data_IF_416280563321
#
_entry.id   IF_416280563321
#
_cell.length_a   1.000
_cell.length_b   1.000
_cell.length_c   1.000
_cell.angle_alpha   90.00
_cell.angle_beta   90.00
_cell.angle_gamma   90.00
#
_symmetry.space_group_name_H-M   'P 1'
#
loop_
_entity.id
_entity.type
_entity.pdbx_description
1 polymer ?
#
# COMPACT_ATOMS: atom_id res chain seq x y z
N UNK A 1 -15.08 -10.82 8.06
CA UNK A 1 -15.62 -9.49 7.03
C UNK A 1 -14.39 -9.91 5.64
N UNK A 2 -12.99 -9.49 5.64
CA UNK A 2 -11.69 -9.73 5.26
C UNK A 2 -11.14 -10.89 5.08
N UNK A 3 -11.43 -11.43 6.08
CA UNK A 3 -10.62 -12.92 6.22
C UNK A 3 -11.09 -13.75 5.62
N UNK A 4 -12.25 -14.03 5.26
CA UNK A 4 -13.64 -14.79 4.61
C UNK A 4 -13.26 -14.77 2.84
N UNK A 5 -12.76 -13.67 2.86
CA UNK A 5 -12.25 -13.34 1.51
C UNK A 5 -11.22 -14.54 0.98
N UNK A 6 -9.99 -14.51 1.81
CA UNK A 6 -9.15 -15.77 1.53
C UNK A 6 -9.38 -17.05 1.84
N UNK A 7 -10.52 -17.30 2.70
CA UNK A 7 -10.80 -18.51 2.84
C UNK A 7 -11.64 -19.09 1.61
N UNK A 8 -12.13 -18.28 1.20
CA UNK A 8 -13.26 -18.25 0.13
C UNK A 8 -11.99 -18.61 -1.34
N UNK A 9 -11.41 -17.90 -1.64
CA UNK A 9 -10.52 -18.26 -3.12
C UNK A 9 -9.35 -19.31 -2.02
N UNK A 10 -9.13 -19.40 -0.70
CA UNK A 10 -8.39 -21.19 -0.90
C UNK A 10 -9.21 -22.45 -0.52
N UNK A 11 -10.07 -22.37 -0.24
CA UNK A 11 -11.50 -23.44 -0.76
C UNK A 11 -11.34 -23.87 -1.84
N UNK A 12 -11.93 -22.67 -2.96
CA UNK A 12 -12.19 -22.50 -4.37
C UNK A 12 -10.41 -23.60 -4.92
N UNK A 13 -9.45 -23.04 -4.37
CA UNK A 13 -8.20 -23.63 -4.76
C UNK A 13 -7.63 -24.88 -4.62
N UNK A 14 -8.32 -25.36 -2.98
CA UNK A 14 -8.41 -26.87 -2.28
C UNK A 14 -9.30 -27.36 -3.23
N UNK A 15 -10.25 -27.45 -3.83
CA UNK A 15 -11.72 -28.00 -3.97
C UNK A 15 -11.72 -27.83 -5.28
N UNK A 16 -11.24 -27.15 -6.23
CA UNK A 16 -11.37 -27.25 -7.65
C UNK A 16 -10.22 -27.31 -8.67
N UNK A 17 -9.82 -28.26 -9.35
CA UNK A 17 -8.92 -28.14 -9.98
C UNK A 17 -8.98 -27.01 -11.29
N UNK A 18 -10.27 -26.75 -11.92
CA UNK A 18 -10.38 -25.91 -12.77
C UNK A 18 -11.25 -24.46 -12.19
N UNK A 19 -10.38 -23.25 -13.06
CA UNK A 19 -11.19 -22.22 -12.39
C UNK A 19 -13.01 -21.82 -12.44
N UNK A 20 -13.34 -21.85 -11.59
CA UNK A 20 -14.91 -21.35 -11.82
C UNK A 20 -15.34 -20.85 -13.06
N UNK A 21 -16.53 -20.61 -14.11
CA UNK A 21 -17.10 -19.96 -14.41
C UNK A 21 -17.86 -18.59 -13.73
N UNK A 22 -17.79 -17.75 -14.67
CA UNK A 22 -18.00 -16.21 -14.64
C UNK A 22 -19.81 -16.37 -14.10
N UNK A 23 -20.72 -16.90 -14.25
CA UNK A 23 -22.09 -17.21 -13.79
C UNK A 23 -21.70 -17.87 -12.09
N UNK A 24 -20.58 -18.61 -11.92
CA UNK A 24 -21.04 -19.21 -10.49
C UNK A 24 -20.44 -18.15 -9.75
N UNK A 25 -19.62 -16.87 -10.35
CA UNK A 25 -18.92 -15.98 -9.37
C UNK A 25 -19.35 -14.55 -9.27
N UNK A 26 -20.32 -14.65 -10.13
CA UNK A 26 -20.66 -13.19 -10.62
C UNK A 26 -21.58 -12.45 -9.18
N UNK A 27 -22.00 -13.36 -8.53
CA UNK A 27 -23.04 -12.73 -7.13
C UNK A 27 -22.18 -12.39 -6.24
N UNK A 28 -20.78 -12.70 -6.31
CA UNK A 28 -20.10 -12.63 -5.08
C UNK A 28 -19.50 -11.25 -4.95
N UNK A 29 -18.67 -10.82 -4.24
CA UNK A 29 -18.26 -9.36 -3.54
C UNK A 29 -16.86 -8.91 -4.85
N UNK A 30 -16.14 -7.85 -4.96
CA UNK A 30 -15.58 -7.44 -5.72
C UNK A 30 -14.19 -7.54 -5.45
N UNK A 31 -14.25 -8.37 -4.50
CA UNK A 31 -12.79 -8.41 -3.24
C UNK A 31 -12.18 -10.06 -3.69
N UNK A 32 -13.52 -10.88 -4.05
CA UNK A 32 -12.99 -12.19 -4.15
C UNK A 32 -12.68 -12.17 -5.41
N UNK A 33 -13.89 -11.55 -6.93
CA UNK A 33 -13.18 -11.46 -8.25
C UNK A 33 -12.04 -11.03 -8.51
N UNK A 34 -11.74 -10.47 -7.52
CA UNK A 34 -9.89 -9.81 -7.48
C UNK A 34 -9.06 -11.34 -7.53
N UNK A 35 -9.19 -12.06 -6.41
CA UNK A 35 -8.59 -13.42 -6.47
C UNK A 35 -9.08 -14.24 -7.94
N UNK A 36 -10.26 -14.61 -7.84
CA UNK A 36 -10.59 -15.36 -9.19
C UNK A 36 -10.01 -14.98 -10.31
N UNK A 37 -10.05 -13.30 -10.81
CA UNK A 37 -9.02 -12.58 -12.04
C UNK A 37 -7.34 -13.31 -11.71
N UNK A 38 -7.10 -13.61 -10.94
CA UNK A 38 -5.84 -13.86 -10.54
C UNK A 38 -5.60 -15.58 -10.22
N UNK A 39 -6.50 -16.25 -10.94
CA UNK A 39 -6.83 -17.71 -10.71
C UNK A 39 -4.96 -18.49 -10.78
N UNK A 40 -4.83 -17.76 -12.02
CA UNK A 40 -3.57 -18.93 -12.50
C UNK A 40 -2.36 -18.52 -11.74
N UNK A 41 -2.51 -17.88 -11.13
CA UNK A 41 -1.32 -17.00 -10.30
C UNK A 41 -1.53 -17.73 -8.56
N UNK A 42 -2.57 -18.15 -8.22
CA UNK A 42 -2.91 -18.59 -7.10
C UNK A 42 -2.48 -19.33 -6.97
N UNK A 43 -1.75 -20.34 -5.72
CA UNK A 43 -1.35 -21.33 -5.23
C UNK A 43 -1.46 -22.04 -3.80
N UNK A 44 -2.36 -22.70 -3.05
CA UNK A 44 -1.93 -23.51 -1.71
C UNK A 44 -1.14 -24.26 -1.41
N UNK A 45 -0.33 -24.10 -0.50
CA UNK A 45 1.29 -24.59 0.07
C UNK A 45 0.51 -25.07 1.33
N UNK A 46 0.49 -26.05 1.77
CA UNK A 46 0.73 -26.20 3.49
C UNK A 46 -0.66 -25.84 3.90
N UNK A 47 -1.76 -26.06 3.44
CA UNK A 47 -3.04 -24.66 3.20
C UNK A 47 -3.01 -23.70 3.62
N UNK A 48 -1.72 -22.88 3.63
CA UNK A 48 -1.97 -21.71 2.99
C UNK A 48 -2.17 -20.72 1.80
N UNK A 49 -3.10 -19.98 1.40
CA UNK A 49 -3.11 -19.49 -0.25
C UNK A 49 -1.62 -18.56 -0.47
N UNK A 50 -0.85 -18.92 -1.27
CA UNK A 50 -0.12 -17.65 -1.80
C UNK A 50 -0.49 -17.08 -3.35
N UNK A 51 0.39 -16.17 -3.69
CA UNK A 51 0.12 -15.59 -5.12
C UNK A 51 1.52 -15.70 -5.79
N UNK A 52 1.56 -16.71 -7.14
CA UNK A 52 3.36 -16.74 -7.98
C UNK A 52 3.11 -15.13 -8.10
N UNK A 53 4.48 -14.86 -8.11
CA UNK A 53 5.24 -13.40 -8.26
C UNK A 53 6.36 -13.92 -9.41
N UNK A 54 6.64 -13.12 -10.25
CA UNK A 54 7.31 -13.52 -11.16
C UNK A 54 8.21 -11.66 -11.72
N UNK A 55 9.67 -11.80 -11.44
CA UNK A 55 10.46 -10.56 -11.49
C UNK A 55 10.39 -10.22 -13.32
N UNK A 56 9.84 -9.24 -13.32
CA UNK A 56 10.28 -9.62 -15.12
C UNK A 56 11.89 -9.09 -15.46
N UNK A 57 12.74 -8.40 -14.37
CA UNK A 57 13.78 -7.68 -14.48
C UNK A 57 14.60 -9.16 -14.45
N UNK A 58 14.64 -10.07 -13.30
CA UNK A 58 15.39 -11.11 -13.23
C UNK A 58 14.80 -12.42 -13.65
N UNK A 59 13.85 -12.37 -14.31
CA UNK A 59 12.92 -13.62 -14.27
C UNK A 59 12.95 -14.42 -12.95
N UNK A 60 13.21 -13.87 -11.75
CA UNK A 60 13.09 -14.80 -10.42
C UNK A 60 11.42 -14.89 -9.98
N UNK A 61 11.37 -16.43 -9.71
CA UNK A 61 9.87 -16.60 -9.32
C UNK A 61 9.99 -16.98 -7.91
N UNK A 62 9.04 -16.35 -7.05
CA UNK A 62 8.49 -16.17 -5.30
C UNK A 62 7.33 -15.81 -5.55
N UNK A 63 6.55 -16.68 -4.08
CA UNK A 63 5.69 -16.51 -3.79
C UNK A 63 5.41 -15.88 -2.60
N UNK A 64 4.00 -15.10 -2.90
CA UNK A 64 3.85 -13.90 -2.29
C UNK A 64 2.94 -14.23 -1.19
N UNK A 65 2.92 -14.58 0.32
CA UNK A 65 1.61 -14.81 1.05
C UNK A 65 0.41 -13.97 0.88
N UNK A 66 -0.58 -14.46 1.06
CA UNK A 66 -2.17 -13.96 0.97
C UNK A 66 -2.21 -13.57 2.28
N UNK A 67 -2.08 -12.12 2.53
CA UNK A 67 -1.96 -11.92 4.12
C UNK A 67 -3.17 -12.00 5.01
N UNK A 68 -3.75 -12.71 5.73
CA UNK A 68 -5.24 -11.88 6.73
C UNK A 68 -5.14 -10.70 7.26
N UNK A 69 -6.44 -10.03 7.27
CA UNK A 69 -6.47 -8.90 7.96
C UNK A 69 -5.92 -8.65 8.91
N UNK A 70 -6.39 -9.75 10.08
CA UNK A 70 -5.60 -9.73 11.18
C UNK A 70 -4.13 -9.04 11.68
N UNK A 71 -3.45 -9.95 10.74
CA UNK A 71 -1.31 -9.58 10.78
C UNK A 71 -1.30 -8.75 9.51
N UNK A 72 -2.13 -8.11 8.94
CA UNK A 72 -1.60 -6.64 8.08
C UNK A 72 -0.76 -5.63 8.62
N UNK A 73 -1.24 -5.25 10.07
CA UNK A 73 -0.55 -4.05 10.58
C UNK A 73 1.13 -4.49 11.54
N UNK A 74 0.39 -5.53 12.14
CA UNK A 74 2.13 -6.50 12.62
C UNK A 74 2.56 -6.19 11.55
N UNK A 75 2.46 -6.97 10.61
CA UNK A 75 3.59 -6.84 9.31
C UNK A 75 3.85 -6.48 8.71
N UNK A 76 3.25 -4.50 8.81
CA UNK A 76 3.44 -3.75 8.59
C UNK A 76 4.40 -2.63 9.84
N UNK A 77 4.26 -3.43 10.69
CA UNK A 77 4.94 -2.73 12.17
C UNK A 77 6.27 -3.17 12.14
N UNK A 78 6.58 -4.83 11.53
CA UNK A 78 7.69 -5.33 11.57
C UNK A 78 8.75 -4.32 10.53
N UNK A 79 7.83 -4.19 8.91
CA UNK A 79 8.73 -3.85 8.41
C UNK A 79 9.07 -2.34 7.73
N UNK A 80 8.17 -1.05 8.44
CA UNK A 80 8.34 -0.18 8.89
C UNK A 80 8.84 0.62 9.97
N UNK A 81 8.71 0.27 11.04
CA UNK A 81 8.98 0.64 12.66
C UNK A 81 9.62 -0.42 13.21
N UNK A 82 10.75 -1.46 12.48
CA UNK A 82 11.73 -1.71 13.22
C UNK A 82 12.91 -0.96 12.94
N UNK A 83 14.10 -0.81 13.65
CA UNK A 83 14.67 0.51 13.86
C UNK A 83 15.66 0.08 12.75
N UNK A 84 15.99 -1.50 12.14
CA UNK A 84 16.66 -1.46 11.03
C UNK A 84 16.18 -1.42 9.79
N UNK A 85 14.87 -1.20 9.85
CA UNK A 85 13.91 -0.71 8.67
C UNK A 85 13.94 0.29 8.39
N UNK A 86 14.53 1.58 9.89
CA UNK A 86 14.58 3.00 9.27
C UNK A 86 13.14 3.87 8.94
N UNK A 87 12.20 3.56 9.21
CA UNK A 87 11.07 3.84 8.31
C UNK A 87 10.86 4.29 7.49
N UNK A 88 11.21 3.41 6.22
CA UNK A 88 11.26 3.80 4.95
C UNK A 88 9.87 4.49 4.51
N UNK A 89 10.10 5.47 3.71
CA UNK A 89 8.89 6.03 2.95
C UNK A 89 8.68 4.72 2.40
N UNK A 90 6.88 5.59 1.54
CA UNK A 90 6.02 4.56 1.35
C UNK A 90 6.00 3.84 0.41
N UNK A 91 7.03 4.08 -0.98
CA UNK A 91 7.51 3.44 -2.02
C UNK A 91 8.40 2.44 -1.47
N UNK A 92 9.63 2.65 -0.40
CA UNK A 92 10.42 1.12 -0.29
C UNK A 92 9.40 0.01 0.83
N UNK A 93 8.73 0.85 2.06
CA UNK A 93 7.85 -0.23 2.57
C UNK A 93 6.93 -0.84 1.48
N UNK A 94 6.33 -0.15 0.46
CA UNK A 94 5.85 -1.09 -0.41
C UNK A 94 5.99 -2.48 -1.10
N UNK A 95 7.59 -2.06 -1.54
CA UNK A 95 8.47 -2.97 -2.55
C UNK A 95 8.71 -4.00 -1.33
N UNK A 96 9.32 -3.67 0.13
CA UNK A 96 9.15 -4.63 0.98
C UNK A 96 8.23 -5.61 1.46
N UNK A 97 7.00 -5.10 1.44
CA UNK A 97 5.73 -5.67 1.21
C UNK A 97 5.03 -6.70 0.18
N UNK A 98 5.65 -6.00 -0.80
CA UNK A 98 5.45 -7.28 -1.97
C UNK A 98 6.31 -8.36 -2.60
N UNK A 99 7.47 -8.11 -1.82
CA UNK A 99 8.96 -9.46 -1.83
C UNK A 99 8.01 -10.68 -1.43
N UNK A 100 7.17 -10.32 -0.64
CA UNK A 100 6.99 -11.55 0.64
C UNK A 100 5.23 -11.42 0.68
N UNK A 101 4.73 -10.80 0.60
CA UNK A 101 3.11 -10.55 0.42
C UNK A 101 2.01 -9.60 -0.01
N UNK A 102 1.01 -10.47 -0.46
CA UNK A 102 0.05 -9.60 -1.23
C UNK A 102 -1.27 -9.63 -0.63
N UNK A 103 -1.99 -8.63 -0.94
CA UNK A 103 -3.79 -8.51 -0.20
C UNK A 103 -4.49 -7.50 -1.55
N UNK A 104 -5.86 -7.75 -1.81
CA UNK A 104 -6.24 -6.96 -2.38
C UNK A 104 -6.22 -5.41 -1.48
N UNK A 105 -5.87 -4.39 -2.46
CA UNK A 105 -5.38 -2.97 -1.76
C UNK A 105 -4.39 -3.28 -0.41
N UNK A 106 -3.45 -3.66 -1.06
CA UNK A 106 -2.24 -3.90 -0.22
C UNK A 106 -1.69 -2.36 0.20
N UNK A 107 -1.37 -2.05 -1.31
CA UNK A 107 -0.75 -0.37 -1.32
C UNK A 107 -1.38 0.82 -0.79
N UNK A 108 -2.46 0.43 -0.88
CA UNK A 108 -3.35 1.66 0.05
C UNK A 108 -3.61 1.72 1.38
N UNK A 109 -3.47 0.26 1.72
CA UNK A 109 -3.20 -0.28 3.53
C UNK A 109 -1.57 0.68 3.89
N UNK A 110 -0.75 0.52 2.98
CA UNK A 110 0.79 0.61 3.33
C UNK A 110 0.98 2.38 3.09
N UNK A 111 0.01 2.96 2.12
CA UNK A 111 -0.01 4.38 2.11
C UNK A 111 -0.63 5.06 3.22
N UNK A 112 -1.61 4.59 3.98
CA UNK A 112 -2.26 4.52 4.96
C UNK A 112 -1.50 4.89 6.43
N UNK A 113 -0.81 3.58 6.50
CA UNK A 113 -0.12 3.16 7.59
C UNK A 113 1.44 4.07 7.66
N UNK A 114 1.94 4.39 6.64
CA UNK A 114 3.06 5.37 6.63
C UNK A 114 2.64 6.92 7.26
N UNK A 115 1.92 7.51 6.46
CA UNK A 115 0.76 8.47 6.70
C UNK A 115 0.64 8.50 7.91
N UNK A 116 0.16 7.95 8.70
CA UNK A 116 -0.36 8.14 9.82
C UNK A 116 1.05 7.33 11.49
N UNK A 117 1.90 7.43 10.61
CA UNK A 117 3.35 7.18 11.39
C UNK A 117 3.77 8.47 11.92
N UNK A 118 3.95 8.29 13.53
CA UNK A 118 4.32 9.70 14.30
C UNK A 118 5.74 10.00 14.21
N UNK A 119 6.75 9.39 13.63
CA UNK A 119 8.03 9.85 13.80
C UNK A 119 8.56 10.19 12.79
N UNK A 120 7.51 9.68 11.26
CA UNK A 120 7.95 9.99 9.98
C UNK A 120 7.27 11.61 9.69
N UNK A 121 6.00 11.52 10.08
CA UNK A 121 5.43 13.40 9.97
C UNK A 121 5.88 14.04 11.17
N UNK A 122 7.05 13.53 12.14
CA UNK A 122 7.80 14.55 12.82
C UNK A 122 9.17 15.29 11.86
N UNK A 123 9.77 13.91 11.37
CA UNK A 123 11.08 14.41 10.95
C UNK A 123 10.22 14.80 9.31
N UNK A 124 9.00 14.97 8.56
CA UNK A 124 9.10 15.75 7.33
C UNK A 124 8.54 16.92 7.55
N UNK A 125 9.58 17.89 6.89
CA UNK A 125 9.24 19.26 6.99
C UNK A 125 7.72 19.55 6.63
N UNK A 126 7.42 20.80 6.95
CA UNK A 126 6.48 21.35 6.53
C UNK A 126 6.92 21.44 5.06
N UNK A 127 5.70 20.99 3.94
CA UNK A 127 5.54 21.54 2.91
C UNK A 127 5.45 22.72 2.45
N UNK A 128 5.31 23.49 3.18
CA UNK A 128 5.71 24.97 3.12
C UNK A 128 6.75 25.37 2.81
N UNK A 129 6.37 25.55 1.29
CA UNK A 129 7.54 25.60 -0.08
C UNK A 129 7.58 27.42 0.59
N UNK A 130 8.93 27.38 1.11
CA UNK A 130 9.16 28.95 1.73
C UNK A 130 8.78 30.05 0.40
N UNK A 131 7.32 30.52 0.77
CA UNK A 131 6.79 31.84 0.00
C UNK A 131 8.00 32.73 -0.19
N UNK A 132 8.50 33.34 -1.72
CA UNK A 132 9.65 34.04 -1.79
C UNK A 132 9.06 35.16 -0.93
N UNK A 133 10.35 35.99 0.01
CA UNK A 133 10.32 36.95 0.68
C UNK A 133 9.57 38.22 -0.02
N UNK A 134 8.36 39.22 1.01
CA UNK A 134 8.05 40.33 0.51
C UNK A 134 8.96 40.87 -0.41
N UNK A 135 8.87 41.37 -1.49
CA UNK A 135 9.44 42.08 -2.31
C UNK A 135 9.43 43.85 -2.04
N UNK A 136 10.25 44.52 -1.24
CA UNK A 136 9.94 45.88 -1.26
C UNK A 136 10.05 46.71 -2.38
N UNK A 137 9.04 47.46 -2.91
CA UNK A 137 9.06 48.57 -4.12
C UNK A 137 9.60 49.61 -3.64
N UNK A 138 11.04 50.32 -4.43
CA UNK A 138 10.82 51.81 -4.14
C UNK A 138 9.90 52.12 -4.95
N UNK A 139 9.72 53.57 -3.91
CA UNK A 139 9.05 54.63 -4.58
C UNK A 139 9.54 55.88 -4.90
N UNK A 140 8.76 56.53 -6.19
CA UNK A 140 10.01 57.41 -7.50
C UNK A 140 9.66 58.92 -6.58
N UNK A 141 8.54 59.35 -6.04
CA UNK A 141 8.21 60.57 -5.38
C UNK A 141 7.48 60.47 -3.35
N UNK A 142 7.12 61.60 -3.15
CA UNK A 142 7.04 61.18 -1.08
C UNK A 142 5.54 61.07 -1.56
N UNK A 143 4.64 60.48 -0.87
CA UNK A 143 3.80 59.96 -0.34
C UNK A 143 2.74 58.82 -1.39
N UNK A 144 4.09 58.26 -2.18
CA UNK A 144 3.73 57.27 -3.05
C UNK A 144 3.33 56.12 -2.56
N UNK A 145 3.63 55.84 -1.32
CA UNK A 145 2.80 54.68 -0.42
C UNK A 145 3.02 55.08 1.36
N UNK A 146 1.62 54.60 1.75
CA UNK A 146 1.77 55.22 2.88
C UNK A 146 1.41 53.33 3.14
N UNK A 147 1.75 52.71 4.76
CA UNK A 147 1.25 51.90 4.75
C UNK A 147 1.39 52.01 6.72
N UNK A 148 -0.08 51.96 7.35
CA UNK A 148 -0.09 52.24 8.96
C UNK A 148 -0.30 51.21 9.30
N UNK A 149 0.07 50.50 10.50
CA UNK A 149 -1.01 49.57 11.42
C UNK A 149 -0.47 50.27 13.12
N UNK A 150 -1.73 49.59 13.57
CA UNK A 150 -1.95 50.27 14.72
C UNK A 150 -1.44 49.51 16.11
#
# INVERSE_FOLDING_TARGET
>A
MQDDVIKIARQWKENLDIKPQWQEISHISKKHKAYWAQWDRLVVVDGILYRKWINTITNAHSLQHILPHTFRREVLKMLHDDPLAGHMGIKRTTARVRHRFDWVGYQTFVDKYCKRCIECQKRKGSSNATRASMKTYVVGETMDRVAIDI
#
